data_IF_476307772572
#
_entry.id   IF_476307772572
#
_cell.length_a   1.000
_cell.length_b   1.000
_cell.length_c   1.000
_cell.angle_alpha   90.00
_cell.angle_beta   90.00
_cell.angle_gamma   90.00
#
_symmetry.space_group_name_H-M   'P 1'
#
loop_
_entity.id
_entity.type
_entity.pdbx_description
1 polymer ?
#
# COMPACT_ATOMS: atom_id res chain seq x y z
N UNK A 1 15.79 2.18 17.34
CA UNK A 1 14.59 2.96 17.22
C UNK A 1 14.10 4.09 16.15
N UNK A 2 15.63 5.27 15.91
CA UNK A 2 15.67 5.86 14.93
C UNK A 2 15.45 5.02 12.98
N UNK A 3 15.88 3.88 13.24
CA UNK A 3 15.79 3.30 11.77
C UNK A 3 14.15 2.55 11.72
N UNK A 4 13.72 2.52 13.08
CA UNK A 4 12.52 2.14 12.82
C UNK A 4 11.52 3.04 12.36
N UNK A 5 11.75 4.05 12.97
CA UNK A 5 10.78 5.27 12.68
C UNK A 5 10.97 6.11 11.27
N UNK A 6 12.37 5.92 10.52
CA UNK A 6 12.94 6.51 9.45
C UNK A 6 11.84 5.39 8.59
N UNK A 7 11.96 3.91 8.51
CA UNK A 7 11.36 2.95 7.70
C UNK A 7 9.72 3.09 7.67
N UNK A 8 9.06 3.20 9.09
CA UNK A 8 7.78 3.67 9.33
C UNK A 8 7.14 4.99 8.50
N UNK A 9 8.08 5.90 7.97
CA UNK A 9 8.36 7.17 7.24
C UNK A 9 8.55 6.89 5.75
N UNK A 10 8.94 5.71 5.27
CA UNK A 10 9.16 5.26 3.88
C UNK A 10 8.31 5.12 3.69
N UNK A 11 7.91 3.72 4.43
CA UNK A 11 6.46 3.32 3.99
C UNK A 11 5.17 3.70 4.01
N UNK A 12 4.75 4.56 4.71
CA UNK A 12 3.63 5.44 4.80
C UNK A 12 3.69 6.61 3.63
N UNK A 13 5.31 6.98 3.06
CA UNK A 13 5.12 8.07 1.94
C UNK A 13 5.28 7.09 0.72
N UNK A 14 5.37 5.70 0.48
CA UNK A 14 4.97 4.91 -0.32
C UNK A 14 3.52 4.54 -0.56
N UNK A 15 2.94 4.64 0.15
CA UNK A 15 1.66 4.27 0.72
C UNK A 15 0.50 4.74 0.30
N UNK A 16 0.53 6.20 1.06
CA UNK A 16 -0.25 7.04 0.70
C UNK A 16 0.20 7.63 -0.97
N UNK A 17 1.12 7.72 -1.73
CA UNK A 17 1.92 7.70 -2.95
C UNK A 17 0.86 6.87 -4.06
N UNK A 18 0.83 5.60 -3.41
CA UNK A 18 -0.03 4.89 -4.54
C UNK A 18 -1.36 4.62 -3.85
N UNK A 19 -1.88 5.45 -3.18
CA UNK A 19 -2.78 5.49 -2.10
C UNK A 19 -3.45 7.13 -3.26
N UNK A 20 -2.96 7.88 -3.49
CA UNK A 20 -3.01 9.08 -4.53
C UNK A 20 -3.01 8.61 -5.92
N UNK A 21 -2.10 7.61 -5.94
CA UNK A 21 -2.06 7.18 -7.85
C UNK A 21 -3.32 6.58 -7.83
N UNK A 22 -3.52 5.62 -7.11
CA UNK A 22 -5.15 5.07 -7.29
C UNK A 22 -6.02 5.94 -7.37
N UNK A 23 -6.10 6.93 -7.22
CA UNK A 23 -7.59 7.74 -6.76
C UNK A 23 -7.00 8.64 -8.31
N UNK A 24 -6.41 9.33 -8.44
CA UNK A 24 -5.99 10.41 -9.12
C UNK A 24 -5.46 10.13 -10.75
N UNK A 25 -4.59 8.82 -10.76
CA UNK A 25 -3.70 8.58 -11.91
C UNK A 25 -4.24 7.87 -13.11
N UNK A 26 -4.12 8.08 -14.46
CA UNK A 26 -4.65 7.15 -15.32
C UNK A 26 -3.14 6.51 -15.88
N UNK A 27 -2.62 7.36 -16.35
CA UNK A 27 -1.08 7.61 -16.64
C UNK A 27 -0.21 8.07 -15.71
N UNK A 28 1.43 7.88 -16.56
CA UNK A 28 2.11 8.01 -15.74
C UNK A 28 2.01 8.24 -13.78
N UNK A 29 2.18 6.77 -13.78
CA UNK A 29 1.88 6.63 -12.51
C UNK A 29 2.96 6.40 -11.23
N UNK A 30 4.17 6.71 -11.84
CA UNK A 30 5.61 6.64 -11.29
C UNK A 30 6.02 8.07 -11.27
N UNK A 31 5.09 9.07 -12.28
CA UNK A 31 6.07 10.37 -12.47
C UNK A 31 7.19 10.10 -12.73
N UNK A 32 7.51 9.46 -14.09
CA UNK A 32 8.67 9.36 -14.91
C UNK A 32 8.82 10.70 -15.93
N UNK A 33 8.03 11.07 -16.29
CA UNK A 33 7.98 12.94 -16.94
C UNK A 33 7.03 13.61 -15.69
N UNK A 34 7.54 14.97 -16.50
CA UNK A 34 6.65 16.15 -15.58
C UNK A 34 4.98 15.61 -15.75
N UNK A 35 3.77 15.53 -15.02
CA UNK A 35 2.55 15.49 -14.96
C UNK A 35 2.17 16.60 -16.01
N UNK A 36 1.34 15.81 -16.42
CA UNK A 36 0.13 16.44 -17.56
C UNK A 36 -1.20 16.21 -17.15
N UNK A 37 -2.02 16.99 -17.77
CA UNK A 37 -3.66 17.04 -17.68
C UNK A 37 -3.92 15.69 -18.32
N UNK A 38 -3.03 14.90 -19.12
CA UNK A 38 -3.18 13.64 -19.89
C UNK A 38 -3.11 12.64 -19.18
N UNK A 39 -2.50 12.73 -17.91
CA UNK A 39 -2.07 11.52 -16.91
C UNK A 39 -3.06 11.29 -15.83
N UNK A 40 -4.34 12.31 -15.27
CA UNK A 40 -5.30 12.50 -14.71
C UNK A 40 -6.30 11.94 -15.26
N UNK A 41 -6.98 11.05 -14.11
CA UNK A 41 -8.37 10.38 -15.06
C UNK A 41 -9.65 11.58 -15.03
N UNK A 42 -9.99 11.16 -16.23
CA UNK A 42 -11.20 12.48 -16.56
C UNK A 42 -12.59 12.26 -15.44
N UNK A 43 -12.35 10.58 -14.74
CA UNK A 43 -13.38 10.68 -13.54
C UNK A 43 -12.79 10.74 -12.61
N UNK A 44 -12.87 11.33 -11.31
CA UNK A 44 -12.02 11.03 -9.87
C UNK A 44 -13.41 10.01 -9.05
N UNK A 45 -12.81 8.81 -8.90
CA UNK A 45 -13.49 8.22 -7.95
C UNK A 45 -12.60 7.33 -6.88
N UNK A 46 -12.94 7.78 -5.78
CA UNK A 46 -12.62 7.48 -4.57
C UNK A 46 -12.37 8.50 -3.48
N UNK A 47 -11.91 7.88 -2.27
CA UNK A 47 -12.06 9.08 -0.80
C UNK A 47 -10.53 9.07 -0.73
N UNK A 48 -9.85 10.26 -0.70
CA UNK A 48 -8.58 10.46 -0.22
C UNK A 48 -8.85 10.78 1.58
N UNK A 49 -9.82 11.18 2.12
CA UNK A 49 -9.34 11.84 3.43
C UNK A 49 -8.98 11.06 4.51
N UNK A 50 -9.34 10.13 4.83
CA UNK A 50 -9.36 8.51 5.27
C UNK A 50 -7.89 7.71 4.83
N UNK A 51 -7.28 7.79 3.77
CA UNK A 51 -6.24 7.04 3.62
C UNK A 51 -4.84 6.99 4.11
N UNK A 52 -4.60 8.36 4.51
CA UNK A 52 -3.20 8.65 5.15
C UNK A 52 -3.32 8.31 6.55
N UNK A 53 -4.48 8.14 7.09
CA UNK A 53 -4.91 8.14 8.64
C UNK A 53 -4.82 6.24 8.55
N UNK A 54 -5.31 5.59 7.82
CA UNK A 54 -5.24 4.03 7.62
C UNK A 54 -4.35 3.24 7.50
N UNK A 55 -3.13 4.48 6.79
CA UNK A 55 -1.70 4.14 6.03
C UNK A 55 -1.52 4.20 7.14
N UNK A 56 -0.98 5.12 7.96
CA UNK A 56 -0.36 5.47 9.36
C UNK A 56 -0.84 4.29 10.35
N UNK A 57 -1.83 3.83 10.62
CA UNK A 57 -1.96 2.57 11.29
C UNK A 57 -1.77 1.21 11.30
N UNK A 58 -1.87 1.32 9.96
CA UNK A 58 -1.83 0.50 9.22
C UNK A 58 -0.13 -0.31 9.21
N UNK A 59 0.96 0.64 9.04
CA UNK A 59 2.51 0.62 9.41
C UNK A 59 2.90 0.54 10.55
N UNK A 60 2.03 1.20 12.01
CA UNK A 60 2.61 1.14 12.89
C UNK A 60 1.77 -0.56 13.34
N UNK A 61 0.55 -0.82 13.14
CA UNK A 61 0.26 -2.15 13.39
C UNK A 61 1.42 -3.10 12.88
N UNK A 62 1.90 -3.15 11.74
CA UNK A 62 2.87 -3.97 10.77
C UNK A 62 4.17 -4.13 11.66
N UNK A 63 4.67 -2.97 11.83
CA UNK A 63 5.58 -2.85 13.02
C UNK A 63 5.47 -3.50 14.58
N UNK A 64 4.66 -3.47 14.90
CA UNK A 64 4.48 -3.92 16.36
C UNK A 64 4.19 -5.98 16.16
N UNK A 65 3.29 -6.40 14.76
CA UNK A 65 3.58 -7.72 14.48
C UNK A 65 4.85 -7.88 13.92
N UNK A 66 5.53 -7.31 13.63
CA UNK A 66 6.75 -7.70 13.62
C UNK A 66 8.04 -7.74 14.96
N UNK A 67 7.39 -6.82 15.84
CA UNK A 67 8.62 -6.13 17.04
C UNK A 67 8.13 -7.77 18.09
N UNK A 68 6.74 -7.83 17.93
CA UNK A 68 6.27 -8.89 19.25
C UNK A 68 6.05 -9.74 19.08
N UNK A 69 6.02 -10.68 17.30
CA UNK A 69 5.38 -11.76 17.24
C UNK A 69 4.18 -12.01 17.21
N UNK A 70 3.59 -10.83 16.88
CA UNK A 70 1.30 -11.57 17.44
C UNK A 70 0.70 -11.24 16.63
N UNK A 71 0.25 -12.56 16.22
CA UNK A 71 -0.79 -12.64 15.28
C UNK A 71 -1.94 -11.16 15.37
N UNK A 72 -2.01 -10.34 14.30
CA UNK A 72 -3.57 -9.60 14.12
C UNK A 72 -3.89 -9.35 12.88
N UNK A 73 -5.21 -8.87 13.44
CA UNK A 73 -6.64 -9.16 12.16
C UNK A 73 -6.88 -7.38 12.27
N UNK A 74 -6.05 -6.75 11.24
CA UNK A 74 -6.60 -5.49 10.54
C UNK A 74 -8.26 -5.22 10.21
N UNK A 75 -8.88 -5.04 10.67
CA UNK A 75 -10.63 -4.28 10.53
C UNK A 75 -10.91 -3.18 9.93
N UNK A 76 -11.24 -3.01 8.52
CA UNK A 76 -11.31 -1.88 7.95
C UNK A 76 -12.45 -1.01 8.28
N UNK A 77 -12.53 -0.11 9.25
CA UNK A 77 -13.95 0.53 9.61
C UNK A 77 -14.19 1.25 8.38
N UNK A 78 -13.23 2.48 8.04
CA UNK A 78 -13.74 3.48 6.84
C UNK A 78 -13.64 2.81 5.67
N UNK A 79 -14.41 1.58 4.92
CA UNK A 79 -14.71 0.84 3.67
C UNK A 79 -14.37 1.67 2.69
N UNK A 80 -15.03 3.00 2.86
CA UNK A 80 -14.37 3.94 1.79
C UNK A 80 -12.99 3.92 1.27
N UNK A 81 -12.35 4.11 2.53
CA UNK A 81 -10.85 4.22 2.59
C UNK A 81 -10.07 3.27 1.60
N UNK A 82 -10.93 2.34 0.97
CA UNK A 82 -9.93 1.22 -0.02
C UNK A 82 -8.61 1.11 -0.79
N UNK A 83 -8.88 2.33 -1.47
CA UNK A 83 -6.80 2.31 -1.57
C UNK A 83 -6.38 2.66 -0.69
N UNK A 84 -6.06 2.34 0.33
CA UNK A 84 -5.14 2.72 1.26
C UNK A 84 -5.08 1.12 1.85
N UNK A 85 -5.87 0.37 1.45
CA UNK A 85 -5.72 -1.06 1.53
C UNK A 85 -5.18 -1.76 0.75
N UNK A 86 -5.73 -1.60 -0.17
CA UNK A 86 -4.89 -1.71 -1.70
C UNK A 86 -3.46 -1.50 -1.69
N UNK A 87 -3.18 -0.34 -1.18
CA UNK A 87 -1.74 0.09 -1.20
C UNK A 87 -0.79 -0.67 -0.40
N UNK A 88 -1.21 -0.90 0.42
CA UNK A 88 -0.59 -1.75 1.83
C UNK A 88 -0.59 -3.18 1.24
N UNK A 89 -1.73 -3.61 1.24
CA UNK A 89 -0.94 -5.40 0.66
C UNK A 89 -0.34 -5.77 -0.55
N UNK A 90 -0.32 -4.83 -1.94
CA UNK A 90 0.48 -4.55 -2.59
C UNK A 90 2.06 -4.34 -2.26
N UNK A 91 2.51 -3.38 -1.31
CA UNK A 91 3.64 -3.13 -0.66
C UNK A 91 4.14 -4.43 -0.07
N UNK A 92 3.32 -5.01 0.88
CA UNK A 92 3.29 -6.47 0.74
C UNK A 92 3.42 -7.75 0.03
N UNK A 93 2.65 -7.59 -1.53
CA UNK A 93 3.15 -8.37 -2.28
C UNK A 93 2.00 -9.76 -1.88
N UNK A 94 1.09 -9.40 -1.31
CA UNK A 94 -0.63 -10.05 -1.13
C UNK A 94 -1.25 -9.86 -1.69
N UNK A 95 -1.79 -8.52 -2.17
CA UNK A 95 -2.56 -8.55 -3.37
C UNK A 95 -1.94 -8.46 -4.99
N UNK A 96 -2.60 -8.97 -5.46
CA UNK A 96 -2.92 -9.47 -7.10
C UNK A 96 -3.20 -8.09 -7.86
N UNK A 97 -3.90 -7.25 -6.96
CA UNK A 97 -4.90 -6.31 -7.74
C UNK A 97 -4.16 -5.76 -9.08
N UNK A 98 -4.94 -5.77 -10.37
CA UNK A 98 -4.87 -5.74 -11.25
C UNK A 98 -4.38 -4.30 -11.86
N UNK A 99 -5.41 -3.04 -11.01
CA UNK A 99 -4.87 -2.01 -11.37
C UNK A 99 -3.69 -1.84 -10.52
N UNK A 100 -2.87 -2.37 -9.58
CA UNK A 100 -1.42 -1.83 -9.06
C UNK A 100 -0.57 -2.83 -9.48
N UNK A 101 -0.62 -3.53 -10.00
CA UNK A 101 -0.14 -4.44 -11.04
C UNK A 101 0.53 -3.81 -12.72
N UNK A 102 -0.89 -3.02 -13.09
CA UNK A 102 -0.67 -2.39 -14.41
C UNK A 102 -0.08 -0.75 -13.55
N UNK A 103 0.37 -0.24 -12.48
CA UNK A 103 1.14 0.68 -11.86
C UNK A 103 2.40 -0.08 -11.83
N UNK A 104 3.02 -1.10 -11.24
CA UNK A 104 4.10 -1.33 -11.79
C UNK A 104 4.44 -2.84 -12.15
N UNK A 105 4.81 -2.51 -13.65
CA UNK A 105 4.64 -3.79 -14.84
C UNK A 105 5.84 -4.73 -14.45
N UNK A 106 7.20 -4.09 -14.07
CA UNK A 106 8.30 -4.69 -13.64
C UNK A 106 8.13 -5.49 -12.49
N UNK A 107 8.43 -6.91 -12.25
CA UNK A 107 8.44 -7.47 -11.12
C UNK A 107 9.79 -7.29 -10.41
N UNK A 108 10.79 -6.78 -10.72
CA UNK A 108 11.95 -6.13 -9.80
C UNK A 108 11.92 -5.01 -9.15
N UNK A 109 10.88 -4.09 -8.94
CA UNK A 109 10.55 -3.06 -7.96
C UNK A 109 9.59 -3.41 -7.52
N UNK A 110 8.93 -4.34 -7.44
CA UNK A 110 8.21 -4.85 -6.31
C UNK A 110 9.03 -6.45 -5.38
N UNK A 111 9.69 -6.71 -5.56
CA UNK A 111 11.24 -7.33 -5.53
C UNK A 111 12.08 -6.61 -4.57
N UNK A 112 12.38 -5.43 -4.99
CA UNK A 112 13.02 -4.06 -4.33
C UNK A 112 12.45 -3.52 -3.08
N UNK A 113 11.14 -3.54 -3.10
CA UNK A 113 10.28 -3.31 -2.00
C UNK A 113 10.22 -4.37 -0.84
N UNK A 114 10.53 -5.92 -1.19
CA UNK A 114 10.92 -7.04 -0.39
C UNK A 114 11.81 -7.16 -0.02
N UNK A 115 13.25 -6.69 -0.15
CA UNK A 115 14.45 -6.22 0.21
C UNK A 115 14.50 -5.07 1.17
N UNK A 116 14.29 -4.24 0.97
CA UNK A 116 14.72 -2.59 1.51
C UNK A 116 13.39 -2.54 2.59
N UNK A 117 12.07 -2.68 2.70
CA UNK A 117 11.22 -3.29 3.98
C UNK A 117 11.54 -4.48 4.05
N UNK A 118 12.78 -5.16 4.76
CA UNK A 118 12.94 -5.88 5.19
C UNK A 118 11.81 -6.84 6.10
N UNK A 119 11.46 -7.98 5.03
CA UNK A 119 10.46 -8.73 5.56
C UNK A 119 9.29 -8.58 6.33
N UNK A 120 8.34 -7.93 6.23
CA UNK A 120 6.89 -7.67 6.61
C UNK A 120 6.40 -8.52 6.43
N UNK A 121 5.60 -8.94 7.33
CA UNK A 121 4.43 -10.38 7.40
C UNK A 121 3.99 -10.15 6.25
N UNK A 122 4.34 -11.51 5.21
CA UNK A 122 3.33 -11.53 4.22
C UNK A 122 1.90 -12.92 4.56
N UNK A 123 1.87 -12.46 5.94
CA UNK A 123 0.78 -13.63 6.80
C UNK A 123 -0.16 -12.74 7.41
N UNK A 124 -1.93 -12.94 6.79
CA UNK A 124 -2.98 -12.79 7.23
C UNK A 124 -3.38 -12.51 6.06
N UNK A 125 -3.80 -12.65 5.15
CA UNK A 125 -5.00 -12.40 3.99
C UNK A 125 -5.06 -14.32 3.52
N UNK A 126 -4.28 -15.13 2.78
CA UNK A 126 -4.24 -16.25 2.43
C UNK A 126 -4.91 -17.04 3.28
N UNK A 127 -5.12 -17.27 4.51
CA UNK A 127 -5.78 -18.26 5.39
C UNK A 127 -7.06 -18.08 5.66
N UNK A 128 -7.82 -16.82 5.26
CA UNK A 128 -9.02 -16.55 5.74
C UNK A 128 -9.99 -17.35 4.31
N UNK A 129 -9.36 -17.66 3.29
CA UNK A 129 -10.37 -17.52 2.31
C UNK A 129 -10.28 -19.33 1.77
N UNK A 130 -9.77 -20.03 2.90
CA UNK A 130 -9.85 -21.26 2.71
C UNK A 130 -11.01 -22.28 3.40
N UNK A 131 -11.51 -21.72 4.28
CA UNK A 131 -12.31 -22.25 5.11
C UNK A 131 -13.65 -22.13 4.77
N UNK A 132 -13.98 -21.45 3.60
CA UNK A 132 -15.65 -21.36 3.16
C UNK A 132 -15.41 -21.63 1.51
#
# INVERSE_FOLDING_TARGET
>A
MEDAIESIKQYMRAANYLSAAQIYLMNNRLLEQPLTFADIKPRLLGHWGTCPGINFIYAHLNYLIKKQQSPMLFILGPGHGYAALQANLFIEGTSINIILKRLIPNKELAISLKTSAGRMAAFQVRSYFRRW
#
